data_IF_917283423551
#
_entry.id   IF_917283423551
#
_cell.length_a   1.000
_cell.length_b   1.000
_cell.length_c   1.000
_cell.angle_alpha   90.00
_cell.angle_beta   90.00
_cell.angle_gamma   90.00
#
_symmetry.space_group_name_H-M   'P 1'
#
loop_
_entity.id
_entity.type
_entity.pdbx_description
1 polymer ?
#
# COMPACT_ATOMS: atom_id res chain seq x y z
N UNK A 1 -0.55 -10.73 22.74
CA UNK A 1 -0.56 -10.96 21.44
C UNK A 1 -1.71 -9.77 21.13
N UNK A 2 -2.83 -9.78 20.91
CA UNK A 2 -3.69 -8.58 20.72
C UNK A 2 -3.69 -7.31 21.70
N UNK A 3 -3.12 -7.19 22.38
CA UNK A 3 -3.09 -5.82 22.91
C UNK A 3 -1.80 -5.17 22.78
N UNK A 4 -0.80 -5.49 21.74
CA UNK A 4 0.46 -5.31 21.26
C UNK A 4 0.88 -6.16 19.90
N UNK A 5 0.03 -6.00 18.74
CA UNK A 5 0.47 -7.18 17.61
C UNK A 5 1.97 -7.18 17.89
N UNK A 6 2.24 -5.25 17.05
CA UNK A 6 3.54 -5.09 17.12
C UNK A 6 4.51 -5.40 17.78
N UNK A 7 4.61 -5.47 18.85
CA UNK A 7 5.80 -5.52 20.09
C UNK A 7 5.80 -7.46 19.88
N UNK A 8 4.26 -8.10 19.73
CA UNK A 8 4.61 -9.34 19.89
C UNK A 8 5.45 -10.10 18.67
N UNK A 9 5.23 -9.82 17.27
CA UNK A 9 5.04 -9.82 16.14
C UNK A 9 6.83 -9.52 16.28
N UNK A 10 7.51 -8.65 16.79
CA UNK A 10 8.74 -7.94 17.01
C UNK A 10 9.50 -9.18 17.70
N UNK A 11 9.04 -9.40 18.91
CA UNK A 11 9.93 -10.11 19.91
C UNK A 11 10.21 -11.63 19.26
N UNK A 12 9.40 -11.89 17.89
CA UNK A 12 10.02 -13.21 17.01
C UNK A 12 9.07 -14.72 17.72
N UNK A 13 8.40 -14.38 18.67
CA UNK A 13 7.61 -15.64 19.75
C UNK A 13 6.67 -15.92 18.75
N UNK A 14 6.50 -17.68 18.66
CA UNK A 14 5.68 -18.07 18.40
C UNK A 14 4.53 -18.63 19.33
N UNK A 15 3.33 -18.17 19.03
CA UNK A 15 2.63 -18.89 19.93
C UNK A 15 2.42 -20.69 19.70
N UNK A 16 1.91 -20.72 21.45
CA UNK A 16 1.78 -22.54 20.77
C UNK A 16 0.76 -22.86 20.23
N UNK A 17 0.46 -23.95 19.81
CA UNK A 17 -0.53 -24.30 18.69
C UNK A 17 -1.86 -24.29 19.47
N UNK A 18 -2.04 -24.35 21.05
CA UNK A 18 -3.46 -23.67 21.42
C UNK A 18 -4.01 -22.32 21.50
N UNK A 19 -2.59 -21.50 21.42
CA UNK A 19 -2.65 -20.15 21.66
C UNK A 19 -3.08 -19.32 20.29
N UNK A 20 -2.75 -20.58 18.58
CA UNK A 20 -2.83 -19.76 17.66
C UNK A 20 -4.31 -18.53 17.24
N UNK A 21 -5.23 -19.24 17.85
CA UNK A 21 -6.64 -18.98 18.00
C UNK A 21 -7.69 -18.34 19.09
N UNK A 22 -8.82 -17.94 18.70
CA UNK A 22 -9.68 -17.89 19.94
C UNK A 22 -10.69 -16.54 20.02
N UNK A 23 -11.10 -16.40 20.54
CA UNK A 23 -12.03 -15.08 20.83
C UNK A 23 -12.21 -14.18 21.66
N UNK A 24 -12.14 -13.01 20.86
CA UNK A 24 -12.02 -11.55 21.85
C UNK A 24 -13.05 -10.91 21.79
N UNK A 25 -13.08 -9.13 22.24
CA UNK A 25 -14.26 -8.21 22.16
C UNK A 25 -15.11 -8.49 20.84
N UNK A 26 -16.58 -8.38 21.30
CA UNK A 26 -17.36 -8.20 20.27
C UNK A 26 -17.74 -9.74 19.90
N UNK A 27 -17.53 -10.53 20.26
CA UNK A 27 -17.43 -11.92 19.57
C UNK A 27 -16.64 -12.31 18.81
N UNK A 28 -15.19 -11.58 18.19
CA UNK A 28 -14.40 -11.26 17.09
C UNK A 28 -13.63 -12.36 16.98
N UNK A 29 -13.56 -13.56 16.19
CA UNK A 29 -12.88 -14.61 16.67
C UNK A 29 -11.51 -14.26 15.46
N UNK A 30 -10.26 -14.94 16.32
CA UNK A 30 -9.05 -14.54 15.73
C UNK A 30 -8.13 -15.94 15.36
N UNK A 31 -7.15 -16.06 14.55
CA UNK A 31 -6.45 -16.70 14.11
C UNK A 31 -5.03 -15.93 13.86
N UNK A 32 -4.05 -16.12 14.57
CA UNK A 32 -2.38 -16.14 14.14
C UNK A 32 -1.91 -16.65 13.32
N UNK A 33 -1.56 -16.69 11.94
CA UNK A 33 -1.62 -17.76 10.70
C UNK A 33 0.31 -17.79 10.49
N UNK A 34 0.72 -16.42 10.50
CA UNK A 34 2.13 -16.78 10.93
C UNK A 34 3.05 -15.10 11.21
N UNK A 35 4.12 -15.37 11.48
CA UNK A 35 4.71 -13.98 12.08
C UNK A 35 4.55 -12.45 11.38
N UNK A 36 3.47 -12.07 12.19
CA UNK A 36 3.03 -10.64 11.38
C UNK A 36 1.84 -10.88 10.67
N UNK A 37 0.89 -11.92 10.23
CA UNK A 37 0.38 -12.63 9.90
C UNK A 37 -1.41 -12.60 10.48
N UNK A 38 -2.19 -11.88 10.77
CA UNK A 38 -3.60 -11.95 11.89
C UNK A 38 -4.79 -12.13 11.20
N UNK A 39 -5.60 -13.02 11.15
CA UNK A 39 -6.35 -12.86 10.39
C UNK A 39 -7.77 -12.80 12.22
N UNK A 40 -8.62 -11.93 11.49
CA UNK A 40 -10.15 -11.57 12.44
C UNK A 40 -11.66 -11.65 11.91
N UNK A 41 -11.85 -12.14 12.34
CA UNK A 41 -13.54 -12.24 11.41
C UNK A 41 -14.63 -12.00 12.75
N UNK A 42 -15.53 -11.25 12.30
CA UNK A 42 -16.92 -10.90 12.80
C UNK A 42 -17.41 -12.30 13.61
N UNK A 43 -18.58 -12.14 14.71
CA UNK A 43 -19.08 -13.41 15.09
C UNK A 43 -19.99 -13.76 13.72
N UNK A 44 -20.55 -13.22 13.21
CA UNK A 44 -21.57 -14.04 11.93
C UNK A 44 -20.59 -13.38 10.72
N UNK A 45 -20.96 -14.26 9.73
CA UNK A 45 -20.10 -14.24 8.52
C UNK A 45 -21.44 -14.56 7.89
N UNK A 46 -21.80 -13.93 6.68
CA UNK A 46 -22.73 -13.83 6.02
C UNK A 46 -22.03 -14.51 4.33
N UNK A 47 -22.80 -14.91 3.14
CA UNK A 47 -22.35 -15.14 1.83
C UNK A 47 -21.68 -13.55 1.00
N UNK A 48 -22.11 -12.79 1.38
CA UNK A 48 -21.85 -11.15 1.41
C UNK A 48 -20.56 -10.58 1.88
N UNK A 49 -20.17 -10.85 3.21
CA UNK A 49 -19.70 -10.69 4.57
C UNK A 49 -18.30 -10.27 3.31
N UNK A 50 -18.19 -8.86 3.25
CA UNK A 50 -17.07 -7.62 2.78
C UNK A 50 -15.33 -8.82 3.36
N UNK A 51 -14.48 -8.83 2.89
CA UNK A 51 -13.16 -9.17 2.93
C UNK A 51 -12.07 -8.15 3.29
N UNK A 52 -11.15 -7.22 3.91
CA UNK A 52 -10.47 -6.64 4.12
C UNK A 52 -9.34 -7.48 4.35
N UNK A 53 -8.33 -6.70 3.41
CA UNK A 53 -6.84 -7.04 3.86
C UNK A 53 -6.19 -5.57 3.91
N UNK A 54 -5.72 -5.44 5.47
CA UNK A 54 -5.28 -4.21 5.51
C UNK A 54 -3.35 -4.59 5.87
N UNK A 55 -2.39 -4.17 4.86
CA UNK A 55 -1.38 -4.31 5.33
C UNK A 55 -0.09 -3.00 5.49
N UNK A 56 0.60 -3.37 6.25
CA UNK A 56 1.80 -2.18 6.68
C UNK A 56 3.23 -2.74 6.28
N UNK A 57 4.08 -2.20 6.45
CA UNK A 57 5.91 -2.36 6.74
C UNK A 57 5.58 -3.70 5.43
N UNK A 58 5.15 -3.47 4.38
CA UNK A 58 6.44 -3.74 3.32
C UNK A 58 7.73 -3.35 2.84
N UNK A 59 7.90 -1.99 3.58
CA UNK A 59 9.14 -1.44 3.82
C UNK A 59 8.92 -1.60 5.44
N UNK A 60 9.96 -2.27 5.80
CA UNK A 60 10.53 -2.05 7.70
C UNK A 60 10.36 -1.15 8.05
N UNK A 61 11.34 0.32 7.67
CA UNK A 61 11.42 1.52 8.37
C UNK A 61 10.03 2.56 8.05
N UNK A 62 9.10 2.18 7.75
CA UNK A 62 7.83 3.08 7.35
C UNK A 62 6.72 2.41 8.60
N UNK A 63 6.94 3.12 9.84
CA UNK A 63 6.51 2.50 11.38
C UNK A 63 5.19 3.05 11.29
N UNK A 64 5.05 4.68 11.06
CA UNK A 64 3.34 4.76 11.53
C UNK A 64 2.12 4.21 10.75
N UNK A 65 2.01 3.35 9.76
CA UNK A 65 0.92 2.29 9.49
C UNK A 65 1.20 1.33 10.35
N UNK A 66 1.98 0.93 10.62
CA UNK A 66 2.28 -0.51 11.41
C UNK A 66 2.06 -0.18 12.84
N UNK A 67 2.55 0.97 13.32
CA UNK A 67 1.68 1.50 14.57
C UNK A 67 0.04 1.21 14.64
N UNK A 68 -0.41 2.04 13.35
CA UNK A 68 -1.67 2.04 13.20
C UNK A 68 -2.53 0.78 13.29
N UNK A 69 -1.83 -0.28 12.25
CA UNK A 69 -2.44 -1.85 12.22
C UNK A 69 -2.24 -2.14 13.85
N UNK A 70 -1.25 -2.23 15.09
CA UNK A 70 -1.38 -2.46 15.79
C UNK A 70 -2.14 -2.00 16.65
N UNK A 71 -2.93 -0.72 17.01
CA UNK A 71 -3.37 0.16 17.39
C UNK A 71 -5.14 -0.44 17.26
N UNK A 72 -5.20 -0.38 15.59
CA UNK A 72 -6.39 -1.44 15.10
C UNK A 72 -6.58 -2.70 15.78
N UNK A 73 -5.79 -3.07 16.15
CA UNK A 73 -5.81 -5.08 16.36
C UNK A 73 -6.27 -5.12 17.93
N UNK A 74 -5.54 -4.06 18.77
CA UNK A 74 -5.67 -3.74 19.98
C UNK A 74 -7.54 -3.65 20.08
N UNK A 75 -7.95 -2.37 19.34
CA UNK A 75 -9.00 -2.07 19.87
C UNK A 75 -10.12 -2.46 19.52
N UNK A 76 -10.54 -3.48 17.99
CA UNK A 76 -11.15 -4.73 17.88
C UNK A 76 -11.21 -5.93 18.60
N UNK A 77 -9.31 -6.00 19.37
CA UNK A 77 -9.92 -6.87 20.15
C UNK A 77 -10.71 -7.01 21.83
N UNK A 78 -10.53 -5.38 21.81
CA UNK A 78 -11.12 -4.77 23.36
C UNK A 78 -12.55 -4.57 22.91
N UNK A 79 -13.33 -4.45 22.03
CA UNK A 79 -14.51 -4.10 21.15
C UNK A 79 -14.67 -2.74 21.05
N UNK A 80 -13.54 -2.19 21.40
CA UNK A 80 -13.58 -0.58 21.03
C UNK A 80 -13.61 0.01 19.49
N UNK A 81 -13.18 -0.88 18.79
CA UNK A 81 -13.61 -1.25 17.68
C UNK A 81 -14.69 -1.72 16.81
N UNK A 82 -15.82 -1.34 15.96
CA UNK A 82 -16.21 -2.46 15.54
C UNK A 82 -15.88 -3.13 13.60
N UNK A 83 -15.99 -4.53 14.01
CA UNK A 83 -15.58 -5.95 12.84
C UNK A 83 -16.97 -6.16 12.36
N UNK A 84 -16.91 -5.87 11.70
CA UNK A 84 -18.72 -6.37 10.36
C UNK A 84 -18.34 -7.41 9.39
N UNK A 85 -16.83 -7.27 8.81
CA UNK A 85 -16.35 -7.66 7.69
C UNK A 85 -14.73 -8.85 8.34
N UNK A 86 -14.68 -9.68 7.53
CA UNK A 86 -13.40 -10.65 7.89
C UNK A 86 -12.40 -9.34 7.20
N UNK A 87 -10.95 -9.79 8.01
CA UNK A 87 -9.83 -8.62 8.15
C UNK A 87 -8.62 -9.67 8.15
N UNK A 88 -7.68 -9.58 7.57
CA UNK A 88 -6.39 -9.99 7.24
C UNK A 88 -5.45 -8.87 7.50
N UNK A 89 -5.22 -9.07 8.53
CA UNK A 89 -3.82 -7.70 8.99
C UNK A 89 -2.72 -8.32 8.58
N UNK A 90 -1.53 -7.51 8.07
CA UNK A 90 -0.57 -7.99 7.58
C UNK A 90 0.60 -7.35 8.52
N UNK A 91 1.46 -7.42 8.90
CA UNK A 91 3.20 -6.94 9.03
C UNK A 91 3.87 -7.27 8.10
N UNK A 92 4.19 -6.78 6.90
CA UNK A 92 4.80 -7.09 5.66
C UNK A 92 6.50 -7.78 6.28
N UNK A 93 7.66 -6.94 5.98
CA UNK A 93 8.90 -7.48 5.88
C UNK A 93 8.92 -7.52 7.75
N UNK A 94 8.69 -8.15 8.56
CA UNK A 94 9.16 -8.66 9.58
C UNK A 94 10.44 -8.12 10.11
N UNK A 95 11.38 -8.79 9.37
CA UNK A 95 12.99 -9.08 9.70
C UNK A 95 13.41 -7.76 9.73
N UNK A 96 13.02 -7.22 8.44
CA UNK A 96 13.64 -5.73 7.48
C UNK A 96 13.20 -4.22 9.14
N UNK A 97 12.33 -4.90 9.49
CA UNK A 97 11.17 -4.23 11.02
C UNK A 97 12.19 -4.32 12.34
N UNK A 98 12.74 -5.48 11.99
CA UNK A 98 13.61 -5.65 13.93
C UNK A 98 14.93 -5.03 13.61
N UNK A 99 15.56 -4.57 12.14
CA UNK A 99 16.76 -4.04 11.85
C UNK A 99 16.47 -2.68 11.57
N UNK A 100 15.29 -1.95 11.69
CA UNK A 100 14.93 -0.97 11.44
C UNK A 100 15.69 -0.27 10.06
N UNK A 101 15.22 -1.14 8.76
CA UNK A 101 15.70 -0.97 7.61
C UNK A 101 14.63 -1.22 6.69
N UNK A 102 14.67 -0.46 5.74
CA UNK A 102 13.94 -0.53 4.69
C UNK A 102 13.69 -2.08 4.08
N UNK A 103 14.27 -2.87 3.40
CA UNK A 103 14.66 -4.02 3.28
C UNK A 103 15.79 -4.58 3.80
N UNK A 104 16.47 -6.06 3.56
CA UNK A 104 17.98 -6.19 3.75
C UNK A 104 18.40 -6.56 2.57
N UNK A 105 17.55 -7.22 1.52
CA UNK A 105 18.43 -7.66 -0.17
C UNK A 105 17.82 -6.66 -0.45
N UNK A 106 16.59 -6.94 -1.53
CA UNK A 106 15.65 -6.33 -2.45
C UNK A 106 14.22 -6.22 -1.88
N UNK A 107 14.07 -5.00 -2.21
CA UNK A 107 12.69 -4.27 -2.30
C UNK A 107 11.45 -5.46 -2.29
N UNK A 108 10.96 -5.86 -1.34
CA UNK A 108 9.84 -6.95 -0.80
C UNK A 108 8.80 -6.03 -1.88
N UNK A 109 8.63 -4.94 -2.26
CA UNK A 109 7.48 -4.66 -2.90
C UNK A 109 7.79 -4.18 -4.62
N UNK A 110 8.87 -5.15 -4.62
CA UNK A 110 9.27 -5.17 -5.97
C UNK A 110 9.43 -6.82 -6.81
N UNK A 111 9.20 -7.69 -5.17
CA UNK A 111 8.64 -9.22 -5.90
C UNK A 111 7.79 -9.83 -5.46
N UNK A 112 6.81 -9.28 -5.29
CA UNK A 112 5.08 -10.10 -5.61
C UNK A 112 4.96 -10.45 -7.10
N UNK A 113 3.86 -10.79 -7.67
CA UNK A 113 3.35 -11.16 -9.13
C UNK A 113 4.08 -12.24 -9.09
N UNK A 114 4.41 -13.20 -8.59
CA UNK A 114 5.64 -14.24 -8.99
C UNK A 114 7.14 -13.95 -9.05
N UNK A 115 7.89 -13.00 -8.72
CA UNK A 115 8.67 -12.19 -9.39
C UNK A 115 10.00 -12.72 -8.15
N UNK A 116 9.31 -12.99 -7.19
CA UNK A 116 10.33 -13.72 -6.17
C UNK A 116 10.78 -14.86 -6.73
N UNK A 117 10.03 -15.51 -7.62
CA UNK A 117 10.76 -16.83 -8.08
C UNK A 117 11.71 -16.62 -9.20
N UNK A 118 12.20 -15.12 -9.83
CA UNK A 118 13.26 -15.00 -10.93
C UNK A 118 14.87 -14.26 -9.69
N UNK A 119 14.34 -14.30 -8.52
CA UNK A 119 15.12 -13.73 -7.07
C UNK A 119 15.42 -14.59 -5.92
N UNK A 120 15.34 -16.36 -6.46
CA UNK A 120 15.47 -17.30 -5.40
C UNK A 120 16.69 -16.93 -3.71
N UNK A 121 17.77 -16.24 -4.26
CA UNK A 121 18.55 -15.87 -3.30
C UNK A 121 18.06 -14.62 -2.44
N UNK A 122 17.52 -14.07 -2.75
CA UNK A 122 16.44 -13.10 -1.85
C UNK A 122 16.43 -12.95 -0.87
N UNK A 123 16.79 -12.21 0.36
CA UNK A 123 16.09 -12.78 1.55
C UNK A 123 14.62 -12.80 1.53
N UNK A 124 14.29 -11.53 0.79
CA UNK A 124 12.94 -10.92 1.04
C UNK A 124 11.84 -12.22 0.00
N UNK A 125 12.65 -12.61 -0.74
CA UNK A 125 11.94 -13.90 -1.65
C UNK A 125 10.97 -14.57 -1.09
N UNK A 126 11.66 -15.55 0.16
CA UNK A 126 10.41 -16.48 0.76
C UNK A 126 9.39 -15.89 1.51
N UNK A 127 9.15 -14.40 1.90
CA UNK A 127 8.37 -13.61 2.56
C UNK A 127 7.81 -13.36 1.21
N UNK A 128 7.59 -12.77 0.48
CA UNK A 128 6.85 -12.56 -0.81
C UNK A 128 5.90 -13.78 -1.32
N UNK A 129 6.65 -14.53 -1.27
CA UNK A 129 5.89 -15.55 -1.49
C UNK A 129 4.47 -16.60 -0.53
N UNK A 130 4.81 -16.18 0.89
CA UNK A 130 4.49 -16.24 1.63
C UNK A 130 2.81 -15.44 1.85
N UNK A 131 3.61 -13.84 1.83
CA UNK A 131 2.69 -12.86 1.34
C UNK A 131 1.71 -13.06 0.56
N UNK A 132 1.83 -13.33 -0.63
CA UNK A 132 1.14 -14.11 -2.06
C UNK A 132 0.25 -15.10 -1.26
N UNK A 133 0.66 -16.11 -0.79
CA UNK A 133 -0.14 -17.23 -0.50
C UNK A 133 -1.29 -17.02 0.75
N UNK A 134 -1.40 -16.21 1.63
CA UNK A 134 -1.89 -15.60 2.57
C UNK A 134 -3.07 -14.60 2.32
N UNK A 135 -2.93 -13.90 1.64
CA UNK A 135 -3.64 -12.98 0.26
C UNK A 135 -4.35 -13.81 -0.09
N UNK A 136 -3.79 -14.98 -1.04
CA UNK A 136 -4.83 -15.73 -2.17
C UNK A 136 -5.60 -16.82 -1.47
N UNK A 137 -5.08 -17.62 0.13
CA UNK A 137 -5.70 -18.27 0.40
C UNK A 137 -7.09 -17.21 1.46
N UNK A 138 -6.90 -16.41 1.83
CA UNK A 138 -7.95 -15.30 2.83
C UNK A 138 -9.02 -15.06 1.31
N UNK A 139 -8.61 -14.44 0.27
CA UNK A 139 -9.80 -13.88 -0.83
C UNK A 139 -10.09 -15.23 -1.43
N UNK A 140 -9.51 -16.80 -0.96
CA UNK A 140 -10.03 -17.63 -1.55
C UNK A 140 -11.66 -17.93 -1.70
N UNK A 141 -11.85 -17.97 -0.25
CA UNK A 141 -13.07 -17.50 0.46
C UNK A 141 -14.23 -16.59 0.40
N UNK A 142 -13.46 -15.38 0.02
CA UNK A 142 -14.51 -14.06 -0.19
C UNK A 142 -15.29 -14.60 -1.01
N UNK A 143 -16.55 -13.26 -0.76
CA UNK A 143 -17.51 -12.77 -1.64
C UNK A 143 -16.57 -12.66 -2.71
N UNK A 144 -17.23 -13.07 -4.35
CA UNK A 144 -17.09 -12.10 -5.32
C UNK A 144 -18.36 -11.32 -5.91
N UNK A 145 -18.94 -10.87 -5.16
CA UNK A 145 -19.84 -9.84 -5.60
C UNK A 145 -18.67 -8.56 -5.84
N UNK A 146 -19.02 -7.47 -7.12
CA UNK A 146 -18.19 -6.11 -6.62
C UNK A 146 -18.09 -4.89 -5.51
N UNK A 147 -17.14 -5.17 -5.04
CA UNK A 147 -16.74 -3.94 -4.12
C UNK A 147 -16.40 -5.08 -2.55
N UNK A 148 -16.49 -6.25 -2.70
CA UNK A 148 -16.80 -7.43 -1.54
C UNK A 148 -15.21 -7.96 -1.09
N UNK A 149 -14.03 -7.65 -1.61
CA UNK A 149 -12.78 -7.53 -1.65
C UNK A 149 -11.61 -6.78 -1.88
N UNK A 150 -11.25 -6.14 -0.59
CA UNK A 150 -10.49 -4.98 -0.60
C UNK A 150 -8.89 -5.45 0.07
N UNK A 151 -8.45 -4.56 -0.48
CA UNK A 151 -6.75 -4.48 0.00
C UNK A 151 -6.30 -2.64 0.13
N UNK A 152 -5.62 -2.38 1.25
CA UNK A 152 -5.54 -1.29 1.93
C UNK A 152 -3.44 -1.49 2.17
N UNK A 153 -2.61 -1.22 1.42
CA UNK A 153 -1.42 -1.39 1.44
C UNK A 153 -1.03 -0.10 2.15
N UNK A 154 -0.64 0.28 3.14
CA UNK A 154 -0.50 1.26 3.65
C UNK A 154 0.85 1.43 4.08
N UNK A 155 1.60 2.57 3.12
CA UNK A 155 3.14 2.93 3.16
C UNK A 155 3.15 4.54 3.76
N UNK A 156 4.49 5.09 4.11
CA UNK A 156 4.95 6.05 3.65
C UNK A 156 6.18 6.56 2.80
N UNK A 157 5.91 7.72 2.89
CA UNK A 157 6.78 8.47 1.80
C UNK A 157 8.39 8.98 1.93
N UNK A 158 9.62 8.55 2.23
CA UNK A 158 10.58 9.34 1.85
C UNK A 158 11.12 10.64 1.89
N UNK A 159 10.37 10.66 0.49
CA UNK A 159 10.22 12.83 -0.13
C UNK A 159 9.42 13.23 -0.01
N UNK A 160 9.72 14.76 0.37
CA UNK A 160 8.66 15.92 0.09
C UNK A 160 8.02 15.35 -1.11
N UNK A 161 6.26 15.73 -0.68
CA UNK A 161 5.47 15.88 -2.02
C UNK A 161 4.81 17.22 -2.35
N UNK A 162 3.95 17.11 -3.31
CA UNK A 162 3.20 18.33 -3.45
C UNK A 162 1.70 18.13 -3.34
N UNK A 163 1.26 16.72 -3.05
CA UNK A 163 0.07 16.16 -2.39
C UNK A 163 0.85 15.46 -1.24
N UNK A 164 0.56 15.64 0.37
CA UNK A 164 1.77 14.94 1.53
C UNK A 164 0.73 13.65 1.49
N UNK A 165 -0.56 13.62 0.88
CA UNK A 165 -1.11 11.71 1.19
C UNK A 165 -1.47 12.01 -0.20
N UNK A 166 -1.13 10.73 -0.98
CA UNK A 166 -1.57 10.19 -2.15
C UNK A 166 -2.04 8.46 -2.08
N UNK A 167 -2.56 8.28 -2.98
CA UNK A 167 -2.81 6.71 -3.12
C UNK A 167 -1.98 6.38 -4.75
N UNK A 168 -1.91 5.01 -5.20
CA UNK A 168 -1.14 4.25 -6.76
C UNK A 168 -2.48 3.69 -6.25
N UNK A 169 -3.26 3.30 -7.50
CA UNK A 169 -4.06 2.63 -8.00
C UNK A 169 -3.10 1.12 -9.17
N UNK A 170 -3.58 0.20 -8.47
CA UNK A 170 -2.76 -0.80 -9.90
C UNK A 170 -3.72 -0.64 -10.74
N UNK A 171 -3.29 -1.01 -12.28
CA UNK A 171 -3.52 -1.22 -13.34
C UNK A 171 -4.38 -2.66 -13.14
N UNK A 172 -5.48 -2.94 -13.66
CA UNK A 172 -6.27 -4.18 -13.41
C UNK A 172 -6.91 -4.50 -15.49
N UNK A 173 -6.82 -3.23 -15.86
CA UNK A 173 -7.83 -3.31 -17.09
C UNK A 173 -8.77 -2.91 -17.14
N UNK A 174 -9.75 -2.93 -15.99
CA UNK A 174 -11.00 -2.78 -15.80
C UNK A 174 -11.10 -0.96 -15.19
N UNK A 175 -12.46 -0.34 -15.60
CA UNK A 175 -12.53 0.62 -14.90
C UNK A 175 -12.57 0.96 -12.98
N UNK A 176 -12.07 2.05 -13.20
CA UNK A 176 -11.86 2.33 -11.11
C UNK A 176 -13.11 2.69 -10.79
N UNK A 177 -13.21 1.76 -9.94
CA UNK A 177 -14.23 1.51 -8.76
C UNK A 177 -14.74 3.28 -8.40
N UNK A 178 -16.01 3.38 -8.28
CA UNK A 178 -16.37 4.75 -7.79
C UNK A 178 -16.52 4.79 -6.26
N UNK A 179 -16.80 3.51 -5.63
CA UNK A 179 -16.27 3.32 -4.14
C UNK A 179 -14.80 3.76 -3.52
N UNK A 180 -14.27 3.64 -3.97
CA UNK A 180 -12.63 3.23 -3.87
C UNK A 180 -12.24 4.86 -3.83
N UNK A 181 -12.84 5.65 -5.14
CA UNK A 181 -12.63 7.18 -5.09
C UNK A 181 -13.19 7.60 -3.58
N UNK A 182 -14.54 7.53 -3.18
CA UNK A 182 -15.40 8.16 -2.13
C UNK A 182 -14.36 7.20 -0.67
N UNK A 183 -13.87 6.65 -0.63
CA UNK A 183 -13.08 5.62 0.37
C UNK A 183 -12.08 6.75 0.38
N UNK A 184 -11.02 6.65 -0.71
CA UNK A 184 -9.69 7.93 -0.66
C UNK A 184 -10.09 8.90 -0.20
N UNK A 185 -11.37 9.62 -0.58
CA UNK A 185 -11.51 10.81 -0.04
C UNK A 185 -11.62 10.93 1.30
N UNK A 186 -12.39 10.22 1.77
CA UNK A 186 -12.49 10.04 3.07
C UNK A 186 -11.65 9.82 4.11
N UNK A 187 -10.57 8.57 3.62
CA UNK A 187 -9.03 8.88 3.86
C UNK A 187 -8.31 10.18 3.85
N UNK A 188 -8.85 11.19 3.32
CA UNK A 188 -7.88 12.69 2.58
C UNK A 188 -7.05 12.07 1.85
N UNK A 189 -7.02 11.49 0.99
CA UNK A 189 -6.23 11.44 0.10
C UNK A 189 -6.32 12.40 -1.03
N UNK A 190 -5.50 13.19 -1.39
CA UNK A 190 -5.41 14.40 -1.97
C UNK A 190 -5.03 14.04 -3.71
N UNK A 191 -4.18 13.40 -4.17
CA UNK A 191 -4.35 12.59 -5.34
C UNK A 191 -4.09 11.42 -5.38
N UNK A 192 -4.40 10.36 -6.89
CA UNK A 192 -4.65 9.59 -6.94
C UNK A 192 -3.69 9.57 -8.32
N UNK A 193 -2.54 8.17 -8.49
CA UNK A 193 -1.80 7.49 -8.96
C UNK A 193 -1.99 6.34 -10.03
N UNK A 194 -2.59 6.86 -11.41
CA UNK A 194 -3.25 5.58 -11.39
C UNK A 194 -2.31 4.70 -12.90
N UNK A 195 -1.59 3.66 -12.39
CA UNK A 195 -0.80 2.69 -13.36
C UNK A 195 -2.04 2.19 -14.77
N UNK A 196 -0.93 2.35 -15.19
CA UNK A 196 -1.67 1.93 -17.12
C UNK A 196 -0.51 0.68 -17.53
N UNK A 197 0.27 -0.07 -16.39
CA UNK A 197 1.19 -1.58 -16.98
C UNK A 197 1.08 -2.17 -15.64
N UNK A 198 1.02 -3.50 -15.80
CA UNK A 198 1.28 -4.13 -14.86
C UNK A 198 2.30 -4.35 -13.51
N UNK A 199 2.31 -4.28 -12.81
CA UNK A 199 3.41 -4.14 -11.65
C UNK A 199 3.47 -5.15 -10.86
N UNK A 200 4.89 -5.12 -9.91
CA UNK A 200 4.93 -6.24 -8.80
C UNK A 200 4.74 -5.93 -7.74
N UNK A 201 4.06 -4.92 -7.23
CA UNK A 201 3.84 -4.50 -5.73
C UNK A 201 2.43 -5.08 -5.24
N UNK A 202 2.45 -5.42 -3.69
CA UNK A 202 1.63 -5.84 -2.97
C UNK A 202 0.02 -6.05 -3.46
N UNK A 203 0.05 -4.74 -3.58
CA UNK A 203 -1.53 -4.53 -4.06
C UNK A 203 -1.59 -4.44 -5.25
N UNK A 204 -0.75 -4.21 -6.53
CA UNK A 204 -1.30 -5.03 -7.94
C UNK A 204 -1.20 -6.32 -7.60
N UNK A 205 -0.35 -7.58 -6.97
CA UNK A 205 -0.89 -8.71 -7.04
C UNK A 205 -1.82 -9.03 -6.49
N UNK A 206 -2.60 -8.17 -5.43
CA UNK A 206 -4.00 -8.26 -4.83
C UNK A 206 -5.21 -7.91 -5.81
N UNK A 207 -4.85 -7.10 -6.89
CA UNK A 207 -5.29 -6.68 -7.74
C UNK A 207 -5.77 -7.68 -8.76
N UNK A 208 -4.92 -8.24 -9.44
CA UNK A 208 -4.84 -8.73 -10.60
C UNK A 208 -5.36 -10.74 -10.33
N UNK A 209 -4.48 -11.25 -9.11
CA UNK A 209 -4.87 -12.36 -8.78
C UNK A 209 -5.94 -12.86 -7.75
N UNK A 210 -6.06 -11.86 -6.96
CA UNK A 210 -7.25 -11.75 -5.95
C UNK A 210 -8.64 -10.93 -6.65
N UNK A 211 -8.63 -10.40 -7.38
CA UNK A 211 -9.49 -9.59 -8.14
C UNK A 211 -10.10 -8.21 -6.76
N UNK A 212 -8.97 -7.99 -5.60
CA UNK A 212 -9.69 -6.91 -5.18
C UNK A 212 -9.32 -5.66 -5.31
N UNK A 213 -10.91 -5.02 -5.18
CA UNK A 213 -10.22 -3.50 -4.41
C UNK A 213 -8.96 -2.85 -4.45
N UNK A 214 -8.18 -2.32 -4.59
CA UNK A 214 -6.73 -2.80 -4.05
C UNK A 214 -6.01 -1.03 -4.42
N UNK A 215 -5.23 -0.75 -3.42
CA UNK A 215 -4.37 0.34 -3.64
C UNK A 215 -2.87 0.07 -2.68
N UNK A 216 -2.31 1.45 -2.66
CA UNK A 216 -1.27 1.62 -1.91
C UNK A 216 -1.10 3.30 -1.44
N UNK A 217 -1.28 3.01 -0.34
CA UNK A 217 -1.34 4.98 0.52
C UNK A 217 0.08 5.11 0.50
N UNK A 218 0.47 6.74 0.28
CA UNK A 218 1.50 7.34 0.75
C UNK A 218 1.34 8.69 1.88
N UNK A 219 1.76 7.94 3.10
CA UNK A 219 0.46 8.66 3.77
C UNK A 219 1.87 9.99 4.68
N UNK A 220 2.72 10.24 4.30
CA UNK A 220 3.24 11.25 4.92
C UNK A 220 5.17 10.64 5.26
N UNK A 221 5.50 11.23 5.98
CA UNK A 221 7.27 11.02 6.25
C UNK A 221 7.92 9.84 7.18
N UNK A 222 8.67 8.82 6.87
CA UNK A 222 8.77 8.23 7.52
C UNK A 222 9.72 8.70 8.92
N UNK A 223 9.50 7.93 9.86
CA UNK A 223 10.12 7.94 11.31
C UNK A 223 10.21 6.60 11.96
N UNK A 224 10.86 6.87 13.07
CA UNK A 224 11.54 5.46 13.85
C UNK A 224 9.67 5.30 14.72
N UNK A 225 9.70 3.92 14.88
CA UNK A 225 9.21 3.67 16.04
C UNK A 225 8.97 4.50 17.16
N UNK A 226 7.56 4.72 17.82
CA UNK A 226 7.64 5.61 18.85
C UNK A 226 7.60 7.49 19.07
N UNK A 227 7.76 7.43 17.65
CA UNK A 227 8.05 9.17 17.19
C UNK A 227 7.44 9.65 16.27
N UNK A 228 6.31 8.39 16.02
CA UNK A 228 4.81 9.25 14.64
C UNK A 228 3.98 10.19 15.71
N UNK A 229 3.77 11.11 15.10
CA UNK A 229 2.39 11.75 15.03
C UNK A 229 1.46 11.01 14.43
N UNK A 230 1.03 10.16 15.12
CA UNK A 230 -0.21 9.38 14.92
C UNK A 230 -2.02 10.31 14.34
N UNK A 231 -1.57 11.66 14.68
CA UNK A 231 -3.02 12.32 14.56
C UNK A 231 -3.09 12.70 12.89
N UNK A 232 -1.52 12.99 12.52
CA UNK A 232 -1.40 13.22 11.01
C UNK A 232 -1.84 12.32 10.02
N UNK A 233 -2.37 10.95 10.40
CA UNK A 233 -2.87 9.51 9.57
C UNK A 233 -4.53 9.56 10.33
N UNK A 234 -4.79 10.16 10.96
CA UNK A 234 -6.20 10.09 11.57
C UNK A 234 -7.36 9.85 10.40
N UNK A 235 -6.87 10.55 9.09
CA UNK A 235 -7.75 10.64 8.33
C UNK A 235 -8.00 8.87 7.38
N UNK A 236 -7.09 8.22 7.50
CA UNK A 236 -6.73 6.83 7.00
C UNK A 236 -7.34 6.09 8.06
N UNK A 237 -6.84 6.15 9.16
CA UNK A 237 -7.44 5.69 10.13
C UNK A 237 -8.73 5.20 10.59
N UNK A 238 -9.66 6.65 10.51
CA UNK A 238 -10.84 6.74 10.41
C UNK A 238 -11.35 5.92 8.77
N UNK A 239 -10.83 6.13 7.82
CA UNK A 239 -11.02 5.50 6.84
C UNK A 239 -11.39 3.82 6.64
N UNK A 240 -10.45 3.06 7.29
CA UNK A 240 -10.31 2.18 7.20
C UNK A 240 -11.13 2.09 8.32
N UNK A 241 -11.21 2.05 9.63
CA UNK A 241 -12.42 1.75 10.55
C UNK A 241 -13.57 1.78 10.13
N UNK A 242 -13.93 3.22 9.73
CA UNK A 242 -15.45 2.67 9.03
C UNK A 242 -15.69 1.89 7.82
N UNK A 243 -14.69 1.58 7.18
CA UNK A 243 -14.79 0.24 6.04
C UNK A 243 -15.02 -0.65 6.65
N UNK A 244 -14.11 -1.45 7.93
CA UNK A 244 -14.47 -2.06 9.04
C UNK A 244 -15.47 -2.40 9.76
N UNK A 245 -16.17 -1.20 9.85
CA UNK A 245 -17.51 -1.29 10.78
C UNK A 245 -18.51 -1.40 9.52
N UNK A 246 -18.47 -1.17 8.32
CA UNK A 246 -19.35 -1.48 7.33
C UNK A 246 -20.13 -0.35 7.61
N UNK A 247 -19.49 1.20 8.13
CA UNK A 247 -20.16 2.69 7.91
C UNK A 247 -19.44 3.43 7.17
N UNK A 248 -19.92 4.66 6.63
CA UNK A 248 -19.39 5.60 5.99
C UNK A 248 -19.28 6.69 6.58
N UNK A 249 -18.41 7.59 6.52
CA UNK A 249 -17.74 8.51 7.20
C UNK A 249 -18.29 10.21 6.52
N UNK A 250 -17.45 11.02 6.32
CA UNK A 250 -17.94 12.11 5.57
C UNK A 250 -18.97 12.43 4.06
N UNK A 251 -20.50 12.50 4.15
CA UNK A 251 -21.18 12.87 2.64
C UNK A 251 -20.75 13.66 1.96
N UNK A 252 -19.71 13.86 1.72
CA UNK A 252 -19.09 14.85 0.47
C UNK A 252 -17.96 15.81 1.10
N UNK A 253 -16.59 14.76 0.92
CA UNK A 253 -15.45 15.14 0.40
C UNK A 253 -15.13 15.44 -0.95
N UNK A 254 -14.29 16.16 -1.21
CA UNK A 254 -14.11 16.01 -2.34
C UNK A 254 -12.76 14.42 -3.27
N UNK A 255 -13.87 14.43 -4.57
CA UNK A 255 -12.72 12.99 -4.57
C UNK A 255 -11.18 13.81 -4.91
N UNK A 256 -10.38 12.68 -5.14
CA UNK A 256 -9.05 12.76 -5.21
C UNK A 256 -8.84 13.39 -6.66
N UNK A 257 -7.56 14.33 -7.06
CA UNK A 257 -7.53 14.35 -8.44
C UNK A 257 -6.54 12.96 -8.87
N UNK A 258 -7.02 13.01 -10.05
CA UNK A 258 -6.04 12.01 -10.61
C UNK A 258 -5.13 12.45 -12.30
N UNK A 259 -3.92 11.68 -11.46
CA UNK A 259 -2.93 11.45 -12.57
C UNK A 259 -2.27 10.29 -13.00
N UNK A 260 -2.02 9.65 -14.35
CA UNK A 260 -2.30 8.98 -14.88
C UNK A 260 -0.59 8.65 -15.27
N UNK A 261 -0.63 7.46 -14.76
CA UNK A 261 1.26 7.43 -15.48
C UNK A 261 1.59 7.11 -17.09
N UNK A 262 2.20 7.75 -17.55
CA UNK A 262 2.40 8.09 -19.05
C UNK A 262 3.93 7.65 -19.81
N UNK A 263 4.78 7.74 -18.46
CA UNK A 263 5.75 7.02 -19.16
C UNK A 263 7.10 6.93 -17.62
N UNK A 264 8.05 5.97 -17.72
CA UNK A 264 8.91 5.87 -17.13
C UNK A 264 10.74 6.08 -17.70
N UNK A 265 11.20 6.88 -16.13
CA UNK A 265 12.67 7.36 -16.24
C UNK A 265 13.54 6.01 -15.71
N UNK A 266 14.32 4.85 -16.72
CA UNK A 266 14.90 4.05 -16.51
C UNK A 266 16.11 4.32 -16.88
N UNK A 267 17.10 4.29 -15.43
CA UNK A 267 18.97 4.59 -15.60
C UNK A 267 19.19 3.28 -16.33
N UNK A 268 20.01 3.49 -17.28
CA UNK A 268 20.63 2.59 -18.18
C UNK A 268 21.32 2.13 -17.98
N UNK A 269 22.56 3.06 -17.61
CA UNK A 269 23.95 2.72 -16.75
C UNK A 269 24.30 3.45 -15.90
N UNK A 270 25.73 3.06 -15.01
CA UNK A 270 26.19 4.09 -14.04
C UNK A 270 26.11 5.82 -14.32
N UNK A 271 26.30 5.71 -16.11
CA UNK A 271 26.54 7.23 -16.21
C UNK A 271 25.01 7.70 -16.18
N UNK A 272 24.38 7.23 -15.99
CA UNK A 272 23.38 7.95 -15.90
C UNK A 272 22.88 9.07 -14.79
N UNK A 273 22.44 10.25 -14.95
CA UNK A 273 21.95 11.91 -14.50
C UNK A 273 20.76 11.86 -14.68
N UNK A 274 19.99 12.04 -13.75
CA UNK A 274 18.74 12.61 -13.13
C UNK A 274 19.03 14.32 -12.98
N UNK A 275 18.26 14.96 -14.16
CA UNK A 275 18.73 16.80 -13.55
C UNK A 275 17.23 17.24 -13.03
N UNK A 276 17.66 16.93 -11.89
CA UNK A 276 16.33 17.66 -11.13
C UNK A 276 17.12 17.87 -9.51
N UNK A 277 16.67 19.08 -8.58
CA UNK A 277 16.99 18.92 -7.38
C UNK A 277 16.87 17.76 -6.56
N UNK A 278 18.24 17.36 -5.86
CA UNK A 278 18.26 16.24 -5.33
C UNK A 278 16.81 15.75 -4.33
N UNK A 279 16.03 17.14 -3.71
CA UNK A 279 15.03 17.32 -2.68
C UNK A 279 13.96 17.59 -3.30
N UNK A 280 13.41 17.19 -4.88
CA UNK A 280 12.40 17.50 -5.43
C UNK A 280 11.36 16.89 -5.28
N UNK A 281 10.53 17.39 -5.30
CA UNK A 281 9.21 16.59 -4.40
C UNK A 281 8.26 15.84 -5.22
N UNK A 282 8.08 14.75 -5.19
CA UNK A 282 7.06 14.15 -6.18
C UNK A 282 5.68 15.14 -6.45
N UNK A 283 5.48 14.93 -7.44
CA UNK A 283 4.27 16.28 -8.77
C UNK A 283 4.75 17.18 -9.11
N UNK A 284 6.41 17.28 -8.62
CA UNK A 284 6.82 18.50 -9.62
C UNK A 284 6.24 18.76 -10.40
N UNK A 285 6.16 19.55 -11.18
CA UNK A 285 5.92 19.58 -12.75
C UNK A 285 6.65 20.24 -13.41
N UNK A 286 7.14 19.91 -14.63
CA UNK A 286 7.97 20.53 -15.77
C UNK A 286 7.44 20.60 -16.80
N UNK A 287 8.12 21.24 -17.30
CA UNK A 287 7.19 22.05 -18.76
C UNK A 287 7.43 21.26 -20.08
N UNK A 288 6.93 21.76 -20.99
CA UNK A 288 7.45 20.60 -22.41
C UNK A 288 8.86 21.47 -22.89
N UNK A 289 9.58 20.33 -23.06
CA UNK A 289 11.34 20.62 -24.11
C UNK A 289 12.08 20.42 -22.77
N UNK A 290 12.12 20.22 -21.26
CA UNK A 290 12.53 20.39 -20.64
C UNK A 290 13.39 18.71 -20.53
N UNK A 291 14.56 18.74 -20.62
CA UNK A 291 15.18 17.63 -20.36
C UNK A 291 15.55 17.08 -18.55
N UNK A 292 15.12 16.21 -18.54
CA UNK A 292 15.14 15.51 -17.15
C UNK A 292 15.84 14.48 -16.74
N UNK A 293 16.65 13.62 -18.01
CA UNK A 293 17.55 12.78 -17.72
C UNK A 293 18.50 12.24 -18.89
N UNK A 294 20.02 11.90 -18.87
CA UNK A 294 20.58 11.45 -19.54
C UNK A 294 21.43 10.40 -19.02
N UNK A 295 21.84 9.44 -20.04
CA UNK A 295 23.31 9.10 -20.28
C UNK A 295 23.14 7.90 -21.54
N UNK A 296 24.29 8.79 -21.80
CA UNK A 296 24.94 8.43 -23.36
C UNK A 296 23.97 9.23 -24.37
N UNK A 297 23.76 8.55 -25.42
CA UNK A 297 22.42 9.17 -26.39
C UNK A 297 21.34 9.01 -25.82
N UNK A 298 20.69 8.23 -24.61
CA UNK A 298 19.57 8.24 -23.59
C UNK A 298 19.06 10.23 -23.44
N UNK A 299 18.38 10.19 -23.85
CA UNK A 299 17.45 11.57 -23.04
C UNK A 299 15.57 11.12 -22.37
N UNK A 300 15.52 11.97 -21.75
CA UNK A 300 14.33 11.79 -21.22
C UNK A 300 13.95 13.71 -21.01
N UNK A 301 13.67 13.83 -22.97
CA UNK A 301 12.54 15.23 -22.41
C UNK A 301 11.05 15.29 -22.50
N UNK A 302 10.58 16.21 -21.75
CA UNK A 302 9.19 16.29 -21.28
C UNK A 302 8.56 16.83 -22.89
N UNK A 303 7.63 15.95 -22.77
CA UNK A 303 6.67 15.64 -24.45
C UNK A 303 5.25 16.70 -23.90
N UNK A 304 4.46 17.10 -23.14
CA UNK A 304 3.39 17.09 -22.87
C UNK A 304 3.81 18.96 -22.41
N UNK A 305 2.50 19.31 -22.23
CA UNK A 305 2.59 21.23 -21.80
C UNK A 305 2.96 21.05 -20.10
N UNK A 306 2.53 19.91 -19.77
CA UNK A 306 2.61 20.24 -17.88
C UNK A 306 3.14 18.53 -18.07
N UNK A 307 4.19 17.59 -17.54
CA UNK A 307 4.57 16.92 -16.83
C UNK A 307 4.87 16.32 -15.96
N UNK A 308 4.08 15.70 -14.59
CA UNK A 308 4.72 15.94 -13.06
C UNK A 308 5.70 14.29 -13.01
N UNK A 309 6.97 14.49 -12.13
CA UNK A 309 7.42 13.94 -11.78
C UNK A 309 7.52 13.32 -10.47
N UNK A 310 7.02 11.76 -10.34
CA UNK A 310 6.97 11.34 -9.06
C UNK A 310 7.78 10.03 -8.80
N UNK A 311 8.43 10.05 -7.36
CA UNK A 311 9.35 8.86 -6.94
C UNK A 311 10.64 9.65 -7.56
N UNK A 312 11.17 10.29 -7.93
CA UNK A 312 12.98 10.74 -8.48
C UNK A 312 13.71 9.74 -7.61
N UNK A 313 14.81 8.90 -7.55
CA UNK A 313 15.70 8.24 -7.35
C UNK A 313 16.83 8.11 -7.64
N UNK A 314 18.10 8.60 -8.37
CA UNK A 314 18.86 8.04 -9.19
C UNK A 314 19.73 7.32 -8.85
N UNK A 315 19.74 6.50 -7.91
CA UNK A 315 20.84 5.59 -6.84
C UNK A 315 20.18 4.49 -7.38
N UNK A 316 19.27 4.12 -7.87
CA UNK A 316 19.11 3.31 -8.53
C UNK A 316 19.43 2.54 -9.15
N UNK A 317 20.03 1.09 -8.95
CA UNK A 317 20.73 -0.06 -9.77
C UNK A 317 20.43 0.09 -11.01
N UNK A 318 21.48 0.07 -12.17
CA UNK A 318 21.27 -0.16 -13.75
C UNK A 318 20.00 -1.14 -13.85
N UNK A 319 18.96 -0.42 -14.73
CA UNK A 319 17.68 -1.35 -15.69
C UNK A 319 16.58 -0.98 -14.73
N UNK A 320 16.97 -0.44 -13.58
CA UNK A 320 15.53 0.04 -12.94
C UNK A 320 14.89 1.65 -13.06
N UNK A 321 13.86 1.87 -12.77
CA UNK A 321 13.24 2.92 -12.54
C UNK A 321 13.60 3.74 -11.60
N UNK A 322 13.96 5.17 -12.25
CA UNK A 322 14.56 6.27 -11.08
C UNK A 322 13.23 7.22 -11.49
N UNK A 323 12.14 7.39 -12.02
CA UNK A 323 10.99 7.95 -11.64
C UNK A 323 9.91 7.48 -12.59
N UNK A 324 8.38 8.47 -11.97
CA UNK A 324 7.33 8.31 -12.71
C UNK A 324 7.24 9.23 -13.45
N UNK A 325 6.69 9.39 -15.20
CA UNK A 325 5.94 10.65 -15.40
C UNK A 325 4.71 10.17 -15.44
N UNK A 326 3.84 11.60 -14.95
CA UNK A 326 2.43 11.27 -15.21
C UNK A 326 2.36 12.80 -15.77
N UNK A 327 0.52 13.12 -16.03
CA UNK A 327 0.17 13.84 -16.64
C UNK A 327 -1.87 13.90 -15.36
N UNK A 328 -2.12 15.03 -15.79
CA UNK A 328 -3.29 14.80 -14.85
C UNK A 328 -4.18 14.80 -15.65
N UNK A 329 -5.21 13.95 -14.86
CA UNK A 329 -6.57 13.59 -15.67
C UNK A 329 -8.20 13.11 -15.17
N UNK A 330 -7.75 14.42 -13.87
CA UNK A 330 -8.87 13.97 -13.07
C UNK A 330 -10.29 14.01 -14.05
N UNK A 331 -10.75 15.16 -14.66
CA UNK A 331 -11.51 15.27 -15.45
C UNK A 331 -12.40 13.61 -15.97
N UNK A 332 -11.22 13.39 -16.99
CA UNK A 332 -11.79 12.01 -17.81
C UNK A 332 -11.66 10.83 -16.59
N UNK A 333 -10.90 10.96 -16.04
CA UNK A 333 -11.01 10.06 -14.80
C UNK A 333 -12.23 9.87 -13.74
N UNK A 334 -12.98 10.70 -13.29
CA UNK A 334 -14.17 11.33 -12.58
C UNK A 334 -15.29 10.87 -13.51
N UNK A 335 -15.05 10.99 -14.81
CA UNK A 335 -16.01 10.78 -15.74
C UNK A 335 -16.58 9.15 -16.08
N UNK A 336 -15.21 8.49 -15.97
CA UNK A 336 -15.26 7.26 -16.20
C UNK A 336 -15.52 6.03 -14.69
N UNK A 337 -15.84 6.50 -13.52
CA UNK A 337 -15.96 5.96 -12.23
C UNK A 337 -16.83 4.98 -12.40
N UNK A 338 -17.10 3.27 -11.83
CA UNK A 338 -18.27 2.98 -11.94
C UNK A 338 -18.94 2.76 -10.80
#
# INVERSE_FOLDING_TARGET
MLDDFLAYTLAGTRPSTNETHGTCGGGVRWSWLDDGVLLMEPAAIAADTRSVLASAGVHGDETAPIELLSYLVRDIARGEAALTCRLLVILGNVDAMRDACRYRDDDLNRLFSGRHLQLPHSYEAPRAAALEQAATQFFATASRQPGARWHIDMHTAIRASAFERFALLPHTGRPFSRAMFEWLAEARISAVLLHTTKGNTYSHFTAQACEAEACTLELGKVRPFGQNDLTRFAGADEALRHLLAGTSGREQAELPRAFTVIDQITKPSEAFELLVAPDVANFTPFGKGTLLARDGDYRYVVQHDEERLVFPNATVKPGLRAGLMVIETTHDTLAKLV
#
